data_IF_295523398090
#
_entry.id   IF_295523398090
#
_cell.length_a   1.000
_cell.length_b   1.000
_cell.length_c   1.000
_cell.angle_alpha   90.00
_cell.angle_beta   90.00
_cell.angle_gamma   90.00
#
_symmetry.space_group_name_H-M   'P 1'
#
loop_
_entity.id
_entity.type
_entity.pdbx_description
1 polymer ?
#
# COMPACT_ATOMS: atom_id res chain seq x y z
N UNK A 1 -7.52 -5.11 -44.48
CA UNK A 1 -7.69 -5.31 -43.28
C UNK A 1 -7.41 -3.97 -42.65
N UNK A 2 -6.05 -3.55 -42.86
CA UNK A 2 -5.38 -2.42 -41.97
C UNK A 2 -6.77 -0.98 -42.17
N UNK A 3 -7.47 -0.33 -43.38
CA UNK A 3 -7.89 0.12 -43.57
C UNK A 3 -9.37 -0.02 -42.42
N UNK A 4 -9.87 -1.30 -41.86
CA UNK A 4 -10.81 -1.41 -40.92
C UNK A 4 -10.42 -1.02 -39.67
N UNK A 5 -9.68 -1.14 -39.17
CA UNK A 5 -8.30 -0.99 -38.11
C UNK A 5 -8.66 0.57 -37.75
N UNK A 6 -7.98 0.96 -38.95
CA UNK A 6 -8.04 2.61 -39.21
C UNK A 6 -9.07 3.30 -38.33
N UNK A 7 -10.21 2.86 -39.12
CA UNK A 7 -11.39 3.33 -39.10
C UNK A 7 -12.55 2.78 -37.87
N UNK A 8 -11.88 1.86 -37.57
CA UNK A 8 -12.51 1.36 -36.04
C UNK A 8 -12.07 2.30 -35.27
N UNK A 9 -10.52 2.62 -35.19
CA UNK A 9 -9.88 3.38 -33.87
C UNK A 9 -10.28 5.24 -34.59
N UNK A 10 -10.64 5.24 -35.40
CA UNK A 10 -10.80 6.64 -35.88
C UNK A 10 -12.38 7.52 -35.85
N UNK A 11 -13.02 6.39 -35.28
CA UNK A 11 -14.47 6.42 -34.98
C UNK A 11 -15.05 7.08 -33.75
N UNK A 12 -15.92 7.87 -34.25
CA UNK A 12 -16.33 9.20 -33.07
C UNK A 12 -17.42 7.96 -32.51
N UNK A 13 -17.99 7.17 -32.52
CA UNK A 13 -18.68 5.93 -32.17
C UNK A 13 -17.87 5.22 -30.95
N UNK A 14 -16.43 5.22 -31.08
CA UNK A 14 -16.07 4.17 -30.24
C UNK A 14 -15.64 5.46 -29.28
N UNK A 15 -15.52 7.05 -29.87
CA UNK A 15 -15.28 7.79 -28.33
C UNK A 15 -16.22 7.85 -27.88
N UNK A 16 -17.80 8.09 -28.20
CA UNK A 16 -18.53 8.29 -27.44
C UNK A 16 -19.01 7.11 -26.27
N UNK A 17 -18.82 5.87 -26.94
CA UNK A 17 -19.05 4.73 -25.98
C UNK A 17 -18.13 4.43 -25.12
N UNK A 18 -16.42 5.10 -25.34
CA UNK A 18 -15.66 5.22 -24.23
C UNK A 18 -15.88 6.39 -23.28
N UNK A 19 -16.36 7.07 -23.41
CA UNK A 19 -16.80 8.39 -22.62
C UNK A 19 -17.95 8.05 -21.85
N UNK A 20 -18.95 7.16 -22.22
CA UNK A 20 -19.88 6.66 -21.40
C UNK A 20 -19.33 5.62 -20.77
N UNK A 21 -19.03 4.99 -20.91
CA UNK A 21 -18.33 3.94 -19.60
C UNK A 21 -17.40 4.31 -18.82
N UNK A 22 -16.49 5.01 -19.24
CA UNK A 22 -15.92 6.41 -18.18
C UNK A 22 -16.79 7.08 -17.34
N UNK A 23 -17.93 7.58 -17.96
CA UNK A 23 -18.60 8.07 -16.84
C UNK A 23 -19.38 7.21 -15.52
N UNK A 24 -19.79 5.74 -16.62
CA UNK A 24 -20.45 5.01 -15.35
C UNK A 24 -19.32 4.31 -14.38
N UNK A 25 -18.27 4.09 -14.94
CA UNK A 25 -17.08 3.85 -13.63
C UNK A 25 -17.20 4.51 -13.04
N UNK A 26 -16.66 5.82 -13.07
CA UNK A 26 -16.45 7.33 -12.26
C UNK A 26 -17.64 7.05 -11.41
N UNK A 27 -19.11 6.85 -11.60
CA UNK A 27 -19.93 7.10 -10.89
C UNK A 27 -20.62 5.71 -9.83
N UNK A 28 -20.24 4.70 -10.46
CA UNK A 28 -20.19 3.26 -10.14
C UNK A 28 -19.00 3.23 -8.65
N UNK A 29 -17.67 3.56 -9.52
CA UNK A 29 -16.66 3.71 -8.41
C UNK A 29 -16.70 4.88 -7.19
N UNK A 30 -17.52 5.92 -7.42
CA UNK A 30 -17.52 6.88 -6.29
C UNK A 30 -18.77 6.59 -5.65
N UNK A 31 -19.60 5.46 -5.91
CA UNK A 31 -20.71 4.79 -4.85
C UNK A 31 -19.74 3.88 -3.61
N UNK A 32 -18.87 2.83 -4.30
CA UNK A 32 -18.61 2.61 -3.84
C UNK A 32 -17.38 2.75 -3.33
N UNK A 33 -16.74 3.86 -3.17
CA UNK A 33 -15.76 4.37 -2.30
C UNK A 33 -16.41 4.78 -1.06
N UNK A 34 -17.58 5.08 -0.83
CA UNK A 34 -18.10 5.37 0.81
C UNK A 34 -17.54 4.12 1.62
N UNK A 35 -17.84 2.97 1.02
CA UNK A 35 -17.76 1.86 1.56
C UNK A 35 -16.60 1.17 1.72
N UNK A 36 -15.54 1.41 0.82
CA UNK A 36 -14.95 0.35 0.41
C UNK A 36 -12.82 1.26 0.32
N UNK A 37 -13.33 2.66 0.61
CA UNK A 37 -12.45 3.46 0.71
C UNK A 37 -11.38 4.03 -0.80
N UNK A 38 -10.64 4.85 -1.01
CA UNK A 38 -10.68 5.65 -2.37
C UNK A 38 -9.25 4.56 -2.80
N UNK A 39 -8.72 3.88 -2.12
CA UNK A 39 -7.54 2.96 -2.51
C UNK A 39 -7.97 1.59 -3.02
N UNK A 40 -8.94 0.99 -2.78
CA UNK A 40 -9.68 -0.09 -3.06
C UNK A 40 -10.22 0.03 -4.58
N UNK A 41 -10.72 1.34 -4.24
CA UNK A 41 -11.79 1.61 -5.75
C UNK A 41 -10.77 2.00 -6.62
N UNK A 42 -9.70 2.90 -6.70
CA UNK A 42 -9.06 3.09 -7.88
C UNK A 42 -8.64 1.59 -8.03
N UNK A 43 -7.87 0.98 -7.05
CA UNK A 43 -7.41 -0.73 -7.97
C UNK A 43 -8.52 -1.70 -8.73
N UNK A 44 -9.84 -1.63 -7.87
CA UNK A 44 -10.51 -2.07 -8.44
C UNK A 44 -11.31 -1.79 -9.70
N UNK A 45 -11.54 -0.48 -9.84
CA UNK A 45 -12.27 -0.02 -11.19
C UNK A 45 -11.86 0.44 -11.74
N UNK A 46 -10.51 1.25 -11.31
CA UNK A 46 -9.77 2.73 -12.56
C UNK A 46 -8.45 1.58 -12.82
N UNK A 47 -7.63 0.92 -12.28
CA UNK A 47 -6.26 0.33 -12.32
C UNK A 47 -6.79 -1.21 -12.88
N UNK A 48 -7.89 -1.83 -13.40
CA UNK A 48 -7.98 -2.95 -13.91
C UNK A 48 -8.87 -2.98 -15.08
N UNK A 49 -8.62 -4.33 -15.71
CA UNK A 49 -8.89 -4.37 -17.61
C UNK A 49 -10.59 -4.84 -17.26
N UNK A 50 -10.87 -5.69 -16.04
CA UNK A 50 -12.14 -5.92 -15.89
C UNK A 50 -12.39 -5.80 -14.76
N UNK A 51 -13.92 -5.05 -14.09
CA UNK A 51 -14.34 -4.84 -12.56
C UNK A 51 -15.17 -6.24 -12.48
N UNK A 52 -14.60 -6.92 -11.73
CA UNK A 52 -15.13 -8.14 -11.24
C UNK A 52 -16.32 -8.00 -10.01
N UNK A 53 -17.40 -9.05 -9.76
CA UNK A 53 -17.68 -8.96 -8.75
C UNK A 53 -18.25 -10.42 -8.27
N UNK A 54 -18.32 -10.80 -7.34
CA UNK A 54 -18.72 -11.77 -6.72
C UNK A 54 -19.83 -11.95 -5.38
N UNK A 55 -20.50 -12.96 -4.75
CA UNK A 55 -21.18 -13.04 -3.47
C UNK A 55 -19.92 -13.25 -2.29
N UNK A 56 -20.26 -12.68 -1.11
CA UNK A 56 -19.67 -13.30 0.16
C UNK A 56 -19.02 -14.43 0.36
N UNK A 57 -18.49 -14.80 0.36
CA UNK A 57 -17.96 -16.60 0.57
C UNK A 57 -18.14 -17.64 -0.57
N UNK A 58 -18.08 -16.90 -2.02
CA UNK A 58 -17.86 -17.64 -3.02
C UNK A 58 -16.86 -17.77 -3.68
N UNK A 59 -16.25 -18.80 -4.10
CA UNK A 59 -14.93 -18.82 -4.80
C UNK A 59 -15.49 -18.53 -6.37
N UNK A 60 -16.00 -17.84 -6.45
CA UNK A 60 -16.36 -17.56 -8.13
C UNK A 60 -16.74 -15.72 -8.26
N UNK A 61 -16.01 -15.74 -9.33
CA UNK A 61 -16.28 -13.60 -9.54
C UNK A 61 -16.61 -13.94 -11.18
N UNK A 62 -17.51 -13.09 -11.61
CA UNK A 62 -17.34 -12.68 -12.87
C UNK A 62 -17.63 -11.40 -13.19
N UNK A 63 -16.95 -10.96 -14.34
CA UNK A 63 -16.53 -9.73 -14.93
C UNK A 63 -18.08 -9.09 -15.16
N UNK A 64 -18.13 -7.72 -14.53
CA UNK A 64 -19.51 -6.79 -14.29
C UNK A 64 -18.83 -5.82 -15.41
N UNK A 65 -17.91 -5.28 -15.41
CA UNK A 65 -18.11 -4.01 -16.54
C UNK A 65 -16.41 -3.75 -17.03
N UNK A 66 -16.11 -3.58 -18.11
CA UNK A 66 -14.39 -3.23 -18.00
C UNK A 66 -14.16 -2.19 -17.21
N UNK A 67 -12.53 -2.02 -16.74
CA UNK A 67 -12.19 -1.15 -15.94
C UNK A 67 -11.68 -0.09 -16.58
N UNK A 68 -10.83 0.74 -15.67
CA UNK A 68 -10.65 2.48 -16.16
C UNK A 68 -9.61 2.15 -17.20
N UNK A 69 -8.32 0.23 -17.13
CA UNK A 69 -7.46 0.60 -17.95
C UNK A 69 -8.07 -0.06 -19.35
N UNK A 70 -8.66 -0.99 -19.45
CA UNK A 70 -9.20 -1.12 -20.77
C UNK A 70 -10.12 0.38 -21.18
N UNK A 71 -10.76 0.93 -20.86
CA UNK A 71 -11.59 2.14 -21.31
C UNK A 71 -10.44 3.01 -21.69
N UNK A 72 -9.48 2.88 -20.96
CA UNK A 72 -8.49 4.17 -20.78
C UNK A 72 -7.96 3.86 -22.01
N UNK A 73 -7.18 2.87 -22.53
CA UNK A 73 -6.23 2.46 -23.67
C UNK A 73 -7.19 2.71 -24.78
N UNK A 74 -8.38 2.19 -24.83
CA UNK A 74 -9.27 2.04 -25.78
C UNK A 74 -9.14 3.64 -26.98
N UNK A 75 -9.52 4.48 -25.42
CA UNK A 75 -9.64 5.93 -25.69
C UNK A 75 -8.84 6.45 -25.87
N UNK A 76 -7.24 6.20 -25.50
CA UNK A 76 -6.43 6.83 -25.86
C UNK A 76 -5.69 6.38 -27.54
N UNK A 77 -5.83 4.89 -27.87
CA UNK A 77 -5.32 4.81 -28.82
C UNK A 77 -6.48 5.64 -30.02
N UNK A 78 -7.78 5.60 -29.67
CA UNK A 78 -8.73 6.03 -30.78
C UNK A 78 -8.52 7.55 -30.62
N UNK A 79 -8.11 8.64 -29.45
CA UNK A 79 -7.60 9.70 -29.52
C UNK A 79 -6.47 9.85 -30.52
N UNK A 80 -5.61 9.35 -30.24
CA UNK A 80 -4.29 9.50 -31.14
C UNK A 80 -4.43 9.25 -32.44
N UNK A 81 -4.94 8.29 -33.20
CA UNK A 81 -5.04 7.58 -34.12
C UNK A 81 -6.21 8.68 -34.96
N UNK A 82 -7.53 9.11 -34.26
CA UNK A 82 -8.23 10.76 -35.19
C UNK A 82 -7.01 11.54 -34.99
N UNK A 83 -6.07 12.19 -33.74
CA UNK A 83 -5.58 13.16 -34.07
C UNK A 83 -4.39 13.27 -34.93
N UNK A 84 -3.87 11.74 -35.35
CA UNK A 84 -3.02 11.80 -36.73
C UNK A 84 -3.80 11.74 -38.13
N UNK A 85 -5.13 10.92 -37.97
CA UNK A 85 -5.42 11.08 -39.27
C UNK A 85 -6.05 12.11 -39.74
N UNK A 86 -6.70 12.90 -38.83
CA UNK A 86 -7.86 14.06 -39.07
C UNK A 86 -6.30 15.24 -39.32
N UNK A 87 -5.16 15.20 -39.12
CA UNK A 87 -4.15 16.26 -38.63
C UNK A 87 -4.13 16.86 -40.21
N UNK A 88 -4.44 18.74 -40.08
CA UNK A 88 -4.25 19.26 -41.01
C UNK A 88 -3.89 20.44 -40.38
N UNK A 89 -2.48 21.07 -40.62
CA UNK A 89 -2.33 22.28 -40.14
C UNK A 89 -2.72 23.54 -40.82
N UNK A 90 -4.04 23.92 -39.83
CA UNK A 90 -3.87 25.89 -40.06
C UNK A 90 -4.72 26.48 -39.40
N UNK A 91 -4.41 27.58 -39.16
CA UNK A 91 -4.43 28.58 -37.49
C UNK A 91 -6.06 28.19 -37.14
N UNK A 92 -6.87 28.33 -38.19
CA UNK A 92 -7.89 28.17 -37.75
C UNK A 92 -8.66 26.85 -36.80
N UNK A 93 -8.04 25.95 -36.93
CA UNK A 93 -7.46 24.92 -36.27
C UNK A 93 -6.83 24.51 -35.45
N UNK A 94 -6.16 25.13 -34.45
CA UNK A 94 -4.84 24.86 -33.62
C UNK A 94 -5.41 24.56 -32.70
N UNK A 95 -6.01 25.42 -31.62
CA UNK A 95 -6.81 25.12 -30.71
C UNK A 95 -6.88 24.03 -30.54
N UNK A 96 -7.74 23.24 -31.54
CA UNK A 96 -8.83 22.16 -31.93
C UNK A 96 -7.17 21.26 -31.34
N UNK A 97 -6.14 21.36 -31.97
CA UNK A 97 -4.70 20.05 -31.94
C UNK A 97 -4.15 20.57 -30.75
N UNK A 98 -3.70 21.53 -30.08
CA UNK A 98 -3.63 22.07 -29.35
C UNK A 98 -4.25 20.91 -27.45
N UNK A 99 -5.33 21.40 -27.80
CA UNK A 99 -6.26 20.67 -27.03
C UNK A 99 -6.26 19.34 -26.77
N UNK A 100 -6.16 18.53 -27.83
CA UNK A 100 -6.38 17.02 -28.24
C UNK A 100 -4.78 16.65 -27.86
N UNK A 101 -3.76 17.16 -28.10
CA UNK A 101 -2.48 16.85 -27.46
C UNK A 101 -2.10 17.25 -26.08
N UNK A 102 -2.67 18.13 -25.41
CA UNK A 102 -2.39 18.26 -24.37
C UNK A 102 -4.00 17.09 -23.65
N UNK A 103 -5.12 16.65 -24.33
CA UNK A 103 -5.18 15.69 -23.69
C UNK A 103 -4.93 14.40 -23.64
N UNK A 104 -4.36 14.02 -24.41
CA UNK A 104 -2.81 13.02 -24.86
C UNK A 104 -2.19 12.98 -23.90
N UNK A 105 -1.44 14.28 -23.59
CA UNK A 105 -0.31 14.61 -22.44
C UNK A 105 -0.85 13.90 -21.60
N UNK A 106 -1.87 14.27 -20.69
CA UNK A 106 -2.16 13.99 -19.36
C UNK A 106 -2.62 12.51 -19.25
N UNK A 107 -3.32 12.30 -20.19
CA UNK A 107 -3.60 10.52 -20.02
C UNK A 107 -2.40 10.16 -19.99
N UNK A 108 -1.26 10.25 -20.91
CA UNK A 108 -0.06 9.55 -20.76
C UNK A 108 0.52 10.04 -19.62
N UNK A 109 0.35 11.29 -19.24
CA UNK A 109 1.29 11.55 -17.85
C UNK A 109 0.70 10.70 -16.47
N UNK A 110 -0.59 10.97 -16.60
CA UNK A 110 -1.30 9.97 -15.41
C UNK A 110 -0.64 8.47 -15.24
N UNK A 111 -0.99 7.75 -16.74
CA UNK A 111 -0.74 6.44 -16.78
C UNK A 111 0.90 6.01 -16.61
N UNK A 112 1.79 6.84 -16.72
CA UNK A 112 2.93 6.86 -16.09
C UNK A 112 3.51 7.20 -14.81
N UNK A 113 2.67 7.99 -13.98
CA UNK A 113 2.73 8.04 -13.00
C UNK A 113 2.13 7.01 -12.16
N UNK A 114 1.05 6.28 -12.67
CA UNK A 114 0.89 5.33 -12.11
C UNK A 114 1.63 4.26 -11.98
N UNK A 115 2.30 3.76 -12.89
CA UNK A 115 2.97 2.83 -13.60
C UNK A 115 4.70 2.81 -12.82
N UNK A 116 5.09 4.51 -12.77
CA UNK A 116 6.29 4.73 -12.61
C UNK A 116 6.80 5.47 -10.72
N UNK A 117 5.83 5.86 -10.50
CA UNK A 117 5.66 6.49 -9.36
C UNK A 117 6.01 5.64 -8.45
N UNK A 118 6.90 6.15 -7.48
CA UNK A 118 6.91 5.46 -6.29
C UNK A 118 6.51 6.44 -4.71
N UNK A 119 5.15 6.34 -4.26
CA UNK A 119 4.90 7.34 -2.73
C UNK A 119 6.00 6.75 -1.28
N UNK A 120 6.48 7.67 -1.21
CA UNK A 120 7.09 7.71 0.07
C UNK A 120 6.76 8.62 1.07
N UNK A 121 7.17 8.56 2.20
CA UNK A 121 6.94 10.16 3.61
C UNK A 121 8.03 9.69 4.37
N UNK A 122 8.23 10.42 4.69
CA UNK A 122 9.36 11.10 5.88
C UNK A 122 8.82 11.59 6.89
N UNK A 123 8.76 11.69 8.15
CA UNK A 123 8.28 12.28 9.26
C UNK A 123 9.52 12.79 10.32
N UNK A 124 9.84 14.07 10.36
CA UNK A 124 11.21 14.16 11.03
C UNK A 124 10.53 15.19 12.33
N UNK A 125 11.08 14.81 13.25
CA UNK A 125 10.80 15.30 14.07
C UNK A 125 11.53 17.07 14.77
N UNK A 126 10.93 17.60 15.67
CA UNK A 126 11.97 18.97 15.72
C UNK A 126 12.92 18.54 16.16
N UNK A 127 13.84 19.18 15.72
CA UNK A 127 15.40 19.14 16.09
C UNK A 127 16.20 17.83 15.74
N UNK A 128 15.67 17.06 14.93
CA UNK A 128 15.87 15.81 14.33
C UNK A 128 16.60 15.81 12.69
N UNK A 129 17.73 15.08 12.27
CA UNK A 129 17.55 15.07 10.84
C UNK A 129 17.49 13.48 10.29
N UNK A 130 16.86 13.44 9.37
CA UNK A 130 16.18 11.93 8.65
C UNK A 130 16.70 11.89 7.65
N UNK A 131 17.70 10.41 6.85
CA UNK A 131 18.11 10.35 5.21
C UNK A 131 17.20 9.53 4.76
N UNK A 132 15.79 8.88 5.77
CA UNK A 132 15.32 8.33 5.24
C UNK A 132 13.71 8.22 5.14
N UNK A 133 13.61 7.87 3.80
CA UNK A 133 11.53 7.65 3.76
C UNK A 133 11.04 6.03 3.27
N UNK A 134 9.90 5.86 4.24
CA UNK A 134 8.84 4.81 4.16
C UNK A 134 8.19 4.83 3.53
N UNK A 135 7.35 3.63 3.44
CA UNK A 135 6.13 3.63 2.46
C UNK A 135 5.04 3.28 3.81
N UNK A 136 4.00 4.07 3.99
CA UNK A 136 3.32 4.36 5.14
C UNK A 136 2.13 3.18 5.14
N UNK A 137 1.92 2.09 4.24
CA UNK A 137 1.44 0.79 4.03
C UNK A 137 2.46 -0.26 3.92
N UNK A 138 3.18 -0.39 4.05
CA UNK A 138 4.29 -1.21 4.16
C UNK A 138 4.98 -1.50 5.49
N UNK A 139 4.55 -2.39 6.51
CA UNK A 139 5.50 -2.45 7.28
C UNK A 139 6.87 -3.39 7.91
N UNK A 140 7.76 -2.92 8.52
CA UNK A 140 8.83 -4.13 8.64
C UNK A 140 9.08 -3.97 10.61
N UNK A 141 9.77 -5.12 10.69
CA UNK A 141 10.48 -5.26 12.43
C UNK A 141 12.01 -4.73 11.87
N UNK A 142 12.44 -3.72 12.55
CA UNK A 142 13.42 -3.44 12.85
C UNK A 142 14.09 -3.72 14.16
N UNK A 143 15.38 -4.40 13.98
CA UNK A 143 16.03 -4.70 14.82
C UNK A 143 17.66 -3.67 14.92
N UNK A 144 17.33 -3.00 16.06
CA UNK A 144 18.91 -2.27 15.89
C UNK A 144 19.76 -2.39 16.72
N UNK A 145 21.03 -2.81 16.41
CA UNK A 145 22.52 -2.78 17.19
C UNK A 145 23.32 -1.35 17.32
N UNK A 146 23.19 -1.05 18.24
CA UNK A 146 24.03 0.46 18.45
C UNK A 146 25.52 0.66 19.11
N UNK A 147 25.89 -0.84 19.14
CA UNK A 147 27.33 -0.93 19.73
C UNK A 147 28.46 -0.68 18.80
N UNK A 148 27.59 0.33 17.43
CA UNK A 148 28.69 0.48 16.66
C UNK A 148 28.69 2.24 17.32
N UNK A 149 30.10 2.79 17.32
CA UNK A 149 30.14 4.66 17.33
C UNK A 149 29.75 5.66 16.56
N UNK A 150 30.10 4.97 15.04
CA UNK A 150 29.84 5.26 13.95
C UNK A 150 28.79 5.06 12.90
N UNK A 151 28.10 4.24 13.14
CA UNK A 151 27.04 3.69 12.44
C UNK A 151 26.05 2.54 13.30
N UNK A 152 24.58 2.83 12.89
CA UNK A 152 24.01 1.44 13.71
C UNK A 152 23.49 0.24 12.32
N UNK A 153 23.94 -0.84 13.44
CA UNK A 153 23.51 -1.85 12.00
C UNK A 153 22.24 -2.29 12.36
N UNK A 154 21.55 -2.59 11.34
CA UNK A 154 19.52 -2.24 10.79
C UNK A 154 19.62 -3.79 10.51
N UNK A 155 18.62 -5.15 11.38
CA UNK A 155 17.79 -5.76 10.94
C UNK A 155 16.43 -5.56 10.62
N UNK A 156 16.14 -5.66 8.90
CA UNK A 156 14.83 -5.26 8.85
C UNK A 156 14.58 -6.79 8.58
N UNK A 157 13.03 -6.91 8.93
CA UNK A 157 12.17 -8.14 8.56
C UNK A 157 11.10 -7.95 7.82
N UNK A 158 10.47 -8.05 6.80
CA UNK A 158 9.74 -7.08 6.03
C UNK A 158 8.29 -8.24 6.77
N UNK A 159 6.73 -6.87 6.65
CA UNK A 159 5.97 -7.62 7.24
C UNK A 159 5.19 -8.72 7.01
N UNK A 160 4.92 -9.23 5.84
CA UNK A 160 5.17 -10.65 4.67
C UNK A 160 5.50 -11.74 5.14
N UNK A 161 7.27 -11.40 6.19
CA UNK A 161 7.92 -12.61 6.48
C UNK A 161 7.27 -12.93 8.01
N UNK A 162 7.05 -11.77 8.59
CA UNK A 162 6.90 -11.82 10.20
C UNK A 162 5.09 -12.26 9.94
N UNK A 163 4.23 -12.36 9.27
CA UNK A 163 2.61 -12.62 9.24
C UNK A 163 2.85 -14.38 8.51
N UNK A 164 4.15 -14.44 7.80
CA UNK A 164 4.51 -16.16 7.58
C UNK A 164 4.37 -16.59 8.80
N UNK A 165 5.61 -15.98 9.37
CA UNK A 165 6.10 -16.95 10.95
C UNK A 165 5.02 -16.62 12.42
N UNK A 166 4.30 -15.63 12.25
CA UNK A 166 3.13 -16.21 13.35
C UNK A 166 3.24 -17.38 14.27
N UNK A 167 3.17 -17.85 15.10
CA UNK A 167 3.52 -18.96 15.86
C UNK A 167 4.29 -19.48 15.63
N UNK A 168 5.47 -18.82 15.40
CA UNK A 168 7.07 -19.64 14.64
C UNK A 168 8.17 -18.98 15.20
N UNK A 169 9.26 -19.60 14.97
CA UNK A 169 10.46 -19.57 15.87
C UNK A 169 11.24 -18.83 14.29
N UNK A 170 11.58 -17.77 14.66
CA UNK A 170 12.64 -17.20 13.31
C UNK A 170 14.39 -18.17 13.84
N UNK A 171 14.94 -18.44 13.57
CA UNK A 171 16.33 -18.67 14.02
C UNK A 171 17.12 -17.43 13.86
N UNK A 172 18.43 -17.45 14.29
CA UNK A 172 19.73 -16.76 14.47
C UNK A 172 20.40 -16.76 13.89
N UNK A 173 19.70 -17.15 12.50
CA UNK A 173 21.33 -17.03 11.51
C UNK A 173 21.75 -15.91 10.99
N UNK A 174 21.19 -15.48 10.38
CA UNK A 174 21.23 -13.81 10.45
C UNK A 174 21.39 -12.60 11.31
N UNK A 175 20.53 -13.18 12.28
CA UNK A 175 20.09 -12.39 13.28
C UNK A 175 21.19 -12.68 14.61
N UNK A 176 21.36 -11.48 15.61
CA UNK A 176 21.68 -11.88 17.09
C UNK A 176 21.40 -12.76 18.01
N UNK A 177 20.14 -13.38 17.52
CA UNK A 177 19.62 -14.01 18.44
C UNK A 177 18.34 -14.96 18.00
N UNK A 178 17.47 -16.11 18.41
CA UNK A 178 15.96 -16.46 17.81
C UNK A 178 15.50 -15.66 18.12
N UNK A 179 14.37 -15.28 17.52
CA UNK A 179 13.16 -14.77 17.97
C UNK A 179 11.36 -15.72 17.50
N UNK A 180 10.74 -15.48 18.50
CA UNK A 180 9.45 -16.35 18.39
C UNK A 180 8.60 -15.28 18.50
N UNK A 181 7.85 -15.29 17.09
CA UNK A 181 6.56 -14.32 16.68
C UNK A 181 5.87 -15.29 17.24
N UNK A 182 4.84 -14.45 18.60
CA UNK A 182 3.43 -15.19 18.68
C UNK A 182 2.31 -15.00 18.15
N UNK A 183 2.24 -13.67 17.94
CA UNK A 183 1.17 -13.16 17.17
C UNK A 183 1.74 -11.98 16.27
N UNK A 184 0.97 -11.78 15.19
CA UNK A 184 1.14 -10.89 14.43
C UNK A 184 -0.03 -10.03 14.01
N UNK A 185 -0.75 -9.38 14.36
CA UNK A 185 -1.66 -8.33 13.49
C UNK A 185 -0.76 -7.37 12.36
N UNK A 186 -1.88 -7.24 11.39
CA UNK A 186 -1.69 -6.52 10.04
C UNK A 186 -2.38 -5.12 10.64
N UNK A 187 -3.16 -4.92 10.89
CA UNK A 187 -3.86 -3.71 11.88
C UNK A 187 -4.69 -4.07 12.92
N UNK A 188 -4.45 -3.10 14.29
CA UNK A 188 -4.92 -3.24 15.56
C UNK A 188 -5.45 -1.69 16.12
N UNK A 189 -5.97 -1.61 16.87
CA UNK A 189 -6.07 -0.76 17.55
C UNK A 189 -5.22 -0.70 19.33
N UNK A 190 -4.90 0.23 19.47
CA UNK A 190 -4.02 -0.02 20.62
C UNK A 190 -4.88 0.80 21.85
N UNK A 191 -5.21 0.80 23.57
CA UNK A 191 -5.06 1.38 24.57
C UNK A 191 -4.66 0.99 25.74
N UNK A 192 -4.13 2.30 26.63
CA UNK A 192 -3.66 2.06 27.74
C UNK A 192 -4.65 1.87 29.30
N UNK A 193 -5.82 1.59 28.85
CA UNK A 193 -7.05 0.99 29.90
C UNK A 193 -7.87 0.18 29.41
N UNK A 194 -7.85 -0.85 30.26
CA UNK A 194 -8.87 -1.99 30.29
C UNK A 194 -10.46 -1.22 29.41
N UNK A 195 -10.55 -1.91 28.60
CA UNK A 195 -12.28 -1.49 27.68
C UNK A 195 -12.61 -2.67 27.04
N UNK A 196 -14.18 -2.81 26.71
CA UNK A 196 -15.02 -3.77 26.18
C UNK A 196 -14.31 -4.48 24.83
N UNK A 197 -14.07 -5.74 24.65
CA UNK A 197 -13.91 -5.94 23.69
C UNK A 197 -12.24 -5.85 22.89
N UNK A 198 -11.13 -5.55 24.24
CA UNK A 198 -9.87 -5.32 23.89
C UNK A 198 -9.19 -7.00 25.11
N UNK A 199 -8.46 -6.92 24.42
CA UNK A 199 -7.53 -7.89 25.08
C UNK A 199 -6.12 -7.76 25.31
N UNK A 200 -6.11 -7.76 26.93
CA UNK A 200 -4.41 -7.93 26.96
C UNK A 200 -3.31 -8.31 27.03
N UNK A 201 -2.30 -7.63 26.70
CA UNK A 201 -1.29 -8.51 26.40
C UNK A 201 -0.36 -8.56 26.89
N UNK A 202 0.56 -9.46 27.85
CA UNK A 202 1.25 -9.66 28.40
C UNK A 202 2.52 -9.94 28.16
N UNK A 203 2.73 -8.86 27.64
CA UNK A 203 4.46 -8.33 27.31
C UNK A 203 5.04 -8.19 28.77
N UNK A 204 5.95 -8.87 29.09
CA UNK A 204 6.83 -8.89 30.23
C UNK A 204 8.06 -7.60 30.36
N UNK A 205 8.38 -7.49 29.05
CA UNK A 205 9.10 -6.15 28.66
C UNK A 205 9.20 -5.40 28.26
N UNK A 206 9.35 -3.76 28.66
CA UNK A 206 9.26 -2.20 27.69
C UNK A 206 7.27 -2.22 28.30
N UNK A 207 6.33 -1.95 26.93
CA UNK A 207 5.27 -1.43 27.37
C UNK A 207 4.21 -2.51 28.03
N UNK A 208 3.91 -2.60 29.14
CA UNK A 208 2.75 -2.63 29.76
C UNK A 208 1.67 -2.26 29.95
N UNK A 209 0.38 -2.83 30.32
CA UNK A 209 -0.61 -2.44 30.44
C UNK A 209 -1.25 -2.09 29.20
N UNK A 210 -0.76 -2.92 28.14
CA UNK A 210 -1.32 -2.51 26.51
C UNK A 210 -2.44 -3.33 26.36
N UNK A 211 -3.86 -2.65 25.90
CA UNK A 211 -4.78 -3.77 25.40
C UNK A 211 -5.05 -3.44 24.35
N UNK A 212 -5.33 -4.70 22.85
CA UNK A 212 -5.47 -4.91 22.01
C UNK A 212 -6.38 -5.24 21.43
N UNK A 213 -6.90 -4.71 19.95
CA UNK A 213 -8.45 -5.21 19.73
C UNK A 213 -7.81 -5.01 17.97
N UNK A 214 -7.69 -6.24 17.79
CA UNK A 214 -7.94 -6.57 15.89
C UNK A 214 -8.83 -5.63 14.82
N UNK A 215 -8.56 -4.85 14.32
CA UNK A 215 -8.92 -3.99 13.28
C UNK A 215 -9.08 -4.86 11.77
N UNK A 216 -10.19 -4.70 11.00
CA UNK A 216 -9.69 -4.57 9.60
C UNK A 216 -8.80 -3.51 8.83
N UNK A 217 -7.81 -3.89 7.55
CA UNK A 217 -6.96 -3.10 7.20
C UNK A 217 -7.90 -1.83 6.78
N UNK A 218 -6.91 -0.56 7.37
CA UNK A 218 -7.83 0.36 6.59
C UNK A 218 -7.56 0.70 5.15
N UNK A 219 -8.67 1.60 5.00
CA UNK A 219 -9.19 1.93 3.56
C UNK A 219 -8.86 3.04 2.74
N UNK A 220 -9.31 4.58 3.83
CA UNK A 220 -8.87 5.69 3.55
C UNK A 220 -7.53 6.15 3.36
N UNK A 221 -7.36 7.04 2.53
CA UNK A 221 -5.65 7.26 2.23
C UNK A 221 -5.20 8.72 3.81
N UNK A 222 -5.70 9.01 4.48
CA UNK A 222 -5.33 9.57 5.43
C UNK A 222 -4.93 8.81 6.83
N UNK A 223 -5.51 7.86 6.63
CA UNK A 223 -5.22 7.29 7.85
C UNK A 223 -3.94 5.58 7.67
N UNK A 224 -3.56 4.90 8.65
CA UNK A 224 -2.75 3.77 8.21
C UNK A 224 -3.11 3.13 8.98
N UNK A 225 -2.75 1.39 8.79
CA UNK A 225 -2.77 0.39 9.44
C UNK A 225 -1.74 0.47 10.58
N UNK A 226 -2.08 -0.06 12.08
CA UNK A 226 -1.29 0.11 12.96
C UNK A 226 -1.21 -1.59 12.81
N UNK A 227 0.10 -1.79 12.64
CA UNK A 227 0.69 -3.56 12.60
C UNK A 227 1.24 -3.62 13.85
N UNK A 228 0.99 -4.66 14.40
CA UNK A 228 1.73 -4.98 15.88
C UNK A 228 2.21 -6.72 15.62
N UNK A 229 2.82 -6.77 16.27
CA UNK A 229 3.05 -8.23 16.80
C UNK A 229 4.01 -8.31 18.32
N UNK A 230 4.15 -9.60 18.71
CA UNK A 230 4.23 -9.93 20.40
C UNK A 230 5.69 -10.97 19.94
N UNK A 231 6.86 -10.18 20.58
CA UNK A 231 7.83 -11.14 20.27
C UNK A 231 8.27 -11.50 21.25
N UNK A 232 8.56 -12.91 21.37
CA UNK A 232 9.68 -13.42 22.39
C UNK A 232 11.31 -13.00 22.17
N UNK A 233 12.15 -12.84 22.38
CA UNK A 233 13.53 -12.73 22.15
C UNK A 233 14.15 -13.60 22.94
N UNK A 234 14.97 -14.71 22.29
CA UNK A 234 15.89 -15.99 23.05
C UNK A 234 17.44 -15.88 22.77
N UNK A 235 17.71 -15.88 23.73
CA UNK A 235 19.34 -16.86 23.55
C UNK A 235 19.51 -18.27 23.68
N UNK A 236 19.67 -19.19 22.80
CA UNK A 236 19.54 -20.41 23.14
C UNK A 236 17.99 -21.19 23.10
N UNK A 237 18.13 -21.74 24.26
CA UNK A 237 16.56 -22.11 24.88
C UNK A 237 16.20 -20.79 26.01
N UNK A 238 16.81 -19.72 26.44
CA UNK A 238 16.35 -19.06 27.43
C UNK A 238 15.75 -17.59 26.46
N UNK A 239 14.96 -17.80 27.33
CA UNK A 239 13.83 -16.26 27.28
C UNK A 239 14.38 -15.06 28.00
N UNK A 240 14.75 -13.86 27.14
CA UNK A 240 15.02 -13.00 27.46
C UNK A 240 14.06 -11.66 28.13
N UNK A 241 13.11 -12.41 26.85
CA UNK A 241 12.22 -11.38 27.35
C UNK A 241 10.78 -11.21 26.47
N UNK A 242 9.40 -10.46 26.11
CA UNK A 242 8.65 -10.38 25.62
C UNK A 242 8.45 -9.13 25.12
N UNK A 243 8.52 -8.49 24.19
CA UNK A 243 8.15 -7.16 23.86
C UNK A 243 6.77 -7.09 23.01
N UNK A 244 5.96 -6.10 23.37
CA UNK A 244 4.78 -5.34 22.25
C UNK A 244 5.68 -4.73 21.06
N UNK A 245 5.56 -4.55 19.85
CA UNK A 245 5.96 -3.92 18.82
C UNK A 245 4.72 -3.74 18.56
N UNK A 246 4.87 -2.36 18.12
CA UNK A 246 3.64 -1.49 17.04
C UNK A 246 4.10 -0.10 16.43
N UNK A 247 3.59 0.00 15.02
CA UNK A 247 4.34 1.06 13.81
C UNK A 247 3.90 2.45 15.17
N UNK A 248 2.86 2.16 16.14
CA UNK A 248 2.95 3.67 16.95
C UNK A 248 3.70 3.66 18.48
N UNK A 249 4.39 2.76 18.20
CA UNK A 249 5.08 2.81 19.67
C UNK A 249 6.38 3.07 19.72
N UNK A 250 7.18 3.76 20.50
CA UNK A 250 8.77 4.11 20.22
C UNK A 250 9.91 3.23 20.19
N UNK A 251 10.49 2.67 19.52
CA UNK A 251 11.45 1.54 19.15
C UNK A 251 12.40 1.03 21.02
N UNK A 252 11.59 -0.22 21.53
CA UNK A 252 12.08 -0.42 22.59
C UNK A 252 13.12 -0.83 22.87
N UNK A 253 14.67 -0.27 23.97
CA UNK A 253 15.60 -0.68 24.32
C UNK A 253 15.85 -1.57 24.99
N UNK A 254 16.68 -2.73 24.85
CA UNK A 254 17.31 -3.56 25.66
C UNK A 254 18.82 -3.93 25.57
N UNK A 255 19.15 -4.86 26.25
CA UNK A 255 21.17 -4.96 26.51
C UNK A 255 21.19 -6.40 26.37
N UNK A 256 22.22 -6.50 25.45
CA UNK A 256 22.40 -8.04 25.41
C UNK A 256 23.91 -8.33 24.64
N UNK A 257 24.34 -9.48 25.67
CA UNK A 257 25.71 -9.93 25.73
C UNK A 257 26.85 -7.91 25.98
N UNK A 258 26.14 -7.29 26.29
CA UNK A 258 26.91 -5.71 26.35
C UNK A 258 26.89 -5.15 25.82
N UNK A 259 25.96 -5.23 24.63
CA UNK A 259 25.30 -4.06 23.53
C UNK A 259 24.04 -3.74 23.93
N UNK A 260 23.54 -2.76 23.52
CA UNK A 260 22.39 -1.78 23.60
C UNK A 260 21.95 -1.95 21.84
N UNK A 261 20.91 -2.45 22.39
CA UNK A 261 19.62 -2.97 20.76
C UNK A 261 18.51 -2.29 21.43
N UNK A 262 17.96 -1.79 20.03
CA UNK A 262 16.52 -1.77 19.77
C UNK A 262 15.72 -2.41 19.02
N UNK A 263 14.24 -2.58 19.33
CA UNK A 263 13.49 -3.24 18.73
C UNK A 263 11.88 -2.18 18.37
N UNK A 264 12.14 -2.48 17.34
CA UNK A 264 10.34 -2.03 16.99
C UNK A 264 9.76 -2.18 15.41
N UNK A 265 8.74 -2.12 15.25
CA UNK A 265 7.91 -2.16 14.04
C UNK A 265 8.14 -0.71 13.48
N UNK A 266 8.34 -0.55 12.18
CA UNK A 266 8.17 0.87 10.94
C UNK A 266 7.21 0.38 9.92
N UNK A 267 6.82 2.16 9.71
CA UNK A 267 6.20 1.75 8.85
C UNK A 267 6.86 2.58 7.30
#
# INVERSE_FOLDING_TARGET
MLDNIVKFFTSLRLTVTCLTLFMLIVFVGTIAQVDQGLYIVQERYFKSVFVYWGPENADWQIPVMPGGYLVGTFLLLNLVGAYIARFKLTRKKLGIYISHAGLILLILGQLFTDLLSRESAMEIKEGETVSHSSDFRLNELALIDHSNTEEDKVYALSESFLQSKSGATIPSGPLPFKINVKDYWPNVNLVGKEKEGYTRIEANSGFNNVFLKAMPPETAMDKRDVGAAVLEIMDGDTTLGEWLVATVLDPQKFNYQGKEFSVGMRA
#
